data_IF_751841541471
#
_entry.id   IF_751841541471
#
_cell.length_a   1.000
_cell.length_b   1.000
_cell.length_c   1.000
_cell.angle_alpha   90.00
_cell.angle_beta   90.00
_cell.angle_gamma   90.00
#
_symmetry.space_group_name_H-M   'P 1'
#
loop_
_entity.id
_entity.type
_entity.pdbx_description
1 polymer ?
#
# COMPACT_ATOMS: atom_id res chain seq x y z
N UNK A 1 23.06 31.95 45.25
CA UNK A 1 22.49 32.17 43.88
C UNK A 1 23.52 31.83 43.29
N UNK A 2 23.28 30.11 42.44
CA UNK A 2 24.06 30.03 41.58
C UNK A 2 23.27 28.52 40.96
N UNK A 3 22.58 29.37 39.42
CA UNK A 3 21.67 28.71 38.30
C UNK A 3 22.67 28.19 37.53
N UNK A 4 22.15 26.53 37.67
CA UNK A 4 23.57 25.77 36.46
C UNK A 4 21.94 25.87 35.33
N UNK A 5 22.13 26.71 34.06
CA UNK A 5 21.89 26.76 33.13
C UNK A 5 22.73 26.16 32.18
N UNK A 6 22.60 24.18 32.10
CA UNK A 6 22.82 23.59 31.25
C UNK A 6 22.53 23.86 29.94
N UNK A 7 23.32 24.07 28.61
CA UNK A 7 23.07 24.38 27.02
C UNK A 7 22.07 23.51 26.59
N UNK A 8 21.01 24.18 25.65
CA UNK A 8 20.21 23.08 25.24
C UNK A 8 20.65 23.54 23.66
N UNK A 9 21.69 21.97 23.52
CA UNK A 9 21.82 21.88 21.91
C UNK A 9 20.96 20.87 21.01
N UNK A 10 20.43 21.77 20.57
CA UNK A 10 19.56 21.26 19.33
C UNK A 10 19.90 20.08 18.68
N UNK A 11 20.04 19.23 18.73
CA UNK A 11 20.51 18.23 17.77
C UNK A 11 19.37 18.25 16.64
N UNK A 12 19.43 19.23 16.05
CA UNK A 12 18.61 18.98 14.51
C UNK A 12 19.12 17.63 14.00
N UNK A 13 18.98 16.72 14.07
CA UNK A 13 18.54 15.23 13.30
C UNK A 13 18.32 15.70 11.76
N UNK A 14 18.98 15.56 11.19
CA UNK A 14 18.33 15.69 9.15
C UNK A 14 18.31 14.37 9.57
N UNK A 15 16.28 14.13 9.60
CA UNK A 15 15.59 13.12 9.00
C UNK A 15 15.99 12.89 7.72
N UNK A 16 17.16 12.41 7.04
CA UNK A 16 17.37 11.73 5.72
C UNK A 16 16.04 10.91 5.90
N UNK A 17 14.87 10.78 4.70
CA UNK A 17 14.26 9.84 4.23
C UNK A 17 14.53 9.02 3.62
N UNK A 18 14.90 7.79 4.29
CA UNK A 18 15.40 6.57 3.23
C UNK A 18 14.87 6.40 1.93
N UNK A 19 15.36 6.54 1.15
CA UNK A 19 14.99 5.82 -0.31
C UNK A 19 14.27 4.99 -0.38
N UNK A 20 13.41 5.38 -1.00
CA UNK A 20 12.45 3.67 -1.44
C UNK A 20 13.37 3.26 -2.55
N UNK A 21 13.97 1.71 -2.48
CA UNK A 21 14.32 0.48 -2.96
C UNK A 21 13.98 -0.52 -4.10
N UNK A 22 14.32 -1.16 -4.94
CA UNK A 22 13.43 -2.14 -5.54
C UNK A 22 13.34 -2.71 -4.88
N UNK A 23 14.37 -3.26 -3.72
CA UNK A 23 14.22 -4.20 -2.58
C UNK A 23 12.72 -3.86 -1.90
N UNK A 24 12.57 -2.80 -1.03
CA UNK A 24 11.94 -2.36 -0.59
C UNK A 24 10.49 -2.67 -1.65
N UNK A 25 10.30 -2.53 -3.06
CA UNK A 25 9.11 -2.43 -3.87
C UNK A 25 8.91 -4.38 -3.79
N UNK A 26 10.11 -4.79 -3.74
CA UNK A 26 9.69 -6.27 -3.70
C UNK A 26 8.86 -6.95 -2.73
N UNK A 27 9.41 -6.13 -1.25
CA UNK A 27 9.17 -7.05 0.19
C UNK A 27 7.57 -5.73 0.41
N UNK A 28 7.31 -5.02 -0.44
CA UNK A 28 5.67 -4.36 -0.26
C UNK A 28 5.15 -5.53 -1.40
N UNK A 29 5.18 -5.68 -2.22
CA UNK A 29 4.38 -6.79 -3.25
C UNK A 29 4.42 -7.96 -2.61
N UNK A 30 5.06 -8.52 -1.87
CA UNK A 30 5.27 -9.75 -1.10
C UNK A 30 3.87 -9.86 0.08
N UNK A 31 4.29 -8.22 0.92
CA UNK A 31 3.41 -8.08 1.71
C UNK A 31 1.90 -8.22 0.94
N UNK A 32 1.45 -7.51 0.11
CA UNK A 32 0.44 -7.32 -0.16
C UNK A 32 -0.30 -8.68 -1.01
N UNK A 33 0.42 -9.34 -1.53
CA UNK A 33 -0.21 -11.03 -1.60
C UNK A 33 0.05 -11.80 -0.53
N UNK A 34 0.97 -11.35 0.45
CA UNK A 34 0.68 -12.24 1.93
C UNK A 34 -0.74 -11.54 2.44
N UNK A 35 -1.44 -10.28 2.08
CA UNK A 35 -2.47 -9.92 2.65
C UNK A 35 -3.67 -10.33 2.32
N UNK A 36 -3.41 -10.14 0.87
CA UNK A 36 -4.77 -11.11 -0.30
C UNK A 36 -4.92 -12.55 0.20
N UNK A 37 -4.08 -13.06 0.60
CA UNK A 37 -4.06 -14.49 0.94
C UNK A 37 -4.72 -14.78 2.27
N UNK A 38 -4.64 -13.76 3.40
CA UNK A 38 -5.05 -13.69 4.57
C UNK A 38 -6.98 -13.25 4.36
N UNK A 39 -7.16 -12.78 3.69
CA UNK A 39 -8.45 -11.57 3.21
C UNK A 39 -8.95 -13.24 2.73
N UNK A 40 -8.59 -13.67 1.98
CA UNK A 40 -9.20 -15.41 0.88
C UNK A 40 -9.59 -15.96 2.41
N UNK A 41 -7.94 -16.47 3.09
CA UNK A 41 -8.53 -17.84 4.61
C UNK A 41 -9.39 -16.97 5.07
N UNK A 42 -9.33 -15.70 5.40
CA UNK A 42 -10.98 -15.26 6.29
C UNK A 42 -12.09 -15.97 5.87
N UNK A 43 -12.02 -15.35 4.72
CA UNK A 43 -13.48 -15.88 3.88
C UNK A 43 -13.89 -16.91 3.97
N UNK A 44 -13.03 -17.76 3.84
CA UNK A 44 -12.94 -19.99 4.07
C UNK A 44 -13.21 -20.05 5.05
N UNK A 45 -12.35 -19.72 6.43
CA UNK A 45 -13.20 -19.59 7.86
C UNK A 45 -14.29 -18.93 8.07
N UNK A 46 -14.68 -17.76 7.45
CA UNK A 46 -15.76 -17.46 8.27
C UNK A 46 -15.28 -16.08 9.44
N UNK A 47 -14.23 -16.08 9.63
CA UNK A 47 -13.32 -15.62 10.49
C UNK A 47 -13.05 -14.35 10.13
N UNK A 48 -13.86 -13.21 10.48
CA UNK A 48 -14.42 -11.37 10.42
C UNK A 48 -12.98 -10.44 10.73
N UNK A 49 -12.07 -11.39 11.78
CA UNK A 49 -10.83 -10.59 12.63
C UNK A 49 -9.86 -10.98 11.80
N UNK A 50 -10.19 -12.29 10.99
CA UNK A 50 -8.77 -12.43 10.01
C UNK A 50 -8.99 -11.64 8.90
N UNK A 51 -10.61 -11.55 8.39
CA UNK A 51 -10.53 -10.94 7.43
C UNK A 51 -10.04 -9.17 7.26
N UNK A 52 -10.46 -8.61 8.99
CA UNK A 52 -9.90 -7.44 9.38
C UNK A 52 -8.54 -7.18 9.21
N UNK A 53 -8.02 -7.93 9.81
CA UNK A 53 -6.29 -8.37 9.47
C UNK A 53 -6.02 -8.29 8.13
N UNK A 54 -6.17 -9.12 7.45
CA UNK A 54 -5.74 -9.04 5.86
C UNK A 54 -6.13 -7.43 5.54
N UNK A 55 -7.17 -6.97 5.61
CA UNK A 55 -7.12 -5.73 4.94
C UNK A 55 -6.18 -4.84 5.61
N UNK A 56 -6.25 -4.96 6.90
CA UNK A 56 -5.42 -3.61 7.48
C UNK A 56 -3.84 -4.03 6.90
N UNK A 57 -3.41 -4.76 6.63
CA UNK A 57 -1.92 -5.33 6.28
C UNK A 57 -1.78 -4.87 4.69
N UNK A 58 -3.17 -5.25 3.82
CA UNK A 58 -3.14 -4.50 2.31
C UNK A 58 -3.32 -2.83 2.04
N UNK A 59 -3.74 -2.53 3.36
CA UNK A 59 -4.21 -1.49 2.85
C UNK A 59 -2.92 -0.55 3.35
N UNK A 60 -1.97 -0.81 4.68
CA UNK A 60 -1.24 -0.30 5.23
C UNK A 60 0.33 -0.75 4.01
N UNK A 61 0.24 -1.74 3.29
CA UNK A 61 1.14 -2.17 2.42
C UNK A 61 0.87 -1.26 1.01
N UNK A 62 0.11 -0.99 0.65
CA UNK A 62 -0.45 -0.39 -0.64
C UNK A 62 -0.44 0.85 -0.47
N UNK A 63 -0.53 1.57 0.69
CA UNK A 63 -0.17 3.06 0.84
C UNK A 63 1.14 3.39 0.45
N UNK A 64 2.24 2.44 0.91
CA UNK A 64 3.51 2.53 0.87
C UNK A 64 3.92 2.70 -0.81
N UNK A 65 3.36 2.26 -1.48
CA UNK A 65 3.23 1.72 -3.36
C UNK A 65 3.98 3.22 -4.17
N UNK A 66 5.09 3.62 -3.96
CA UNK A 66 5.03 3.73 -5.17
C UNK A 66 6.44 3.46 -6.45
N UNK A 67 6.60 4.14 -7.20
CA UNK A 67 8.32 4.07 -8.03
C UNK A 67 9.19 3.80 -7.42
N UNK A 68 10.29 3.09 -7.60
CA UNK A 68 11.58 3.35 -6.71
C UNK A 68 12.03 4.82 -6.59
N UNK A 69 12.70 5.51 -6.06
CA UNK A 69 13.05 7.13 -5.72
C UNK A 69 14.29 6.78 -7.51
N UNK A 70 14.71 6.24 -8.14
CA UNK A 70 15.50 5.92 -9.30
C UNK A 70 14.76 6.11 -10.47
N UNK A 71 13.46 5.92 -10.22
CA UNK A 71 12.68 5.43 -11.32
C UNK A 71 11.90 7.60 -11.29
N UNK A 72 11.97 7.26 -10.43
CA UNK A 72 11.14 9.01 -10.24
C UNK A 72 12.34 10.43 -10.14
N UNK A 73 13.31 10.03 -10.53
CA UNK A 73 14.23 10.75 -10.71
C UNK A 73 15.07 10.99 -12.06
N UNK A 74 14.28 10.32 -13.02
CA UNK A 74 14.59 10.22 -14.34
C UNK A 74 15.05 11.35 -15.30
N UNK A 75 15.95 11.51 -15.35
CA UNK A 75 16.83 13.15 -16.14
C UNK A 75 16.07 13.32 -17.68
N UNK A 76 15.48 12.44 -17.89
CA UNK A 76 14.74 12.41 -19.15
C UNK A 76 13.45 13.37 -19.30
N UNK A 77 13.07 14.32 -19.89
CA UNK A 77 12.36 15.18 -19.30
C UNK A 77 11.12 14.98 -20.03
N UNK A 78 11.13 13.60 -21.17
CA UNK A 78 10.19 13.41 -22.08
C UNK A 78 9.53 11.83 -21.22
N UNK A 79 10.49 11.39 -20.74
CA UNK A 79 10.28 9.94 -19.67
C UNK A 79 9.72 10.53 -19.10
N UNK A 80 10.00 11.28 -18.11
CA UNK A 80 9.67 12.36 -16.76
C UNK A 80 7.93 12.11 -17.25
N UNK A 81 7.53 13.43 -18.76
CA UNK A 81 5.94 13.74 -18.86
C UNK A 81 5.55 12.20 -19.01
N UNK A 82 6.43 11.56 -19.51
CA UNK A 82 5.24 10.61 -20.31
C UNK A 82 5.38 9.46 -18.98
N UNK A 83 5.46 9.69 -17.79
CA UNK A 83 5.44 8.91 -16.47
C UNK A 83 4.38 8.91 -15.53
N UNK A 84 3.26 8.31 -16.04
CA UNK A 84 1.65 8.69 -15.33
C UNK A 84 2.09 7.48 -14.28
N UNK A 85 2.94 6.40 -13.87
CA UNK A 85 3.31 5.82 -13.05
C UNK A 85 2.45 6.10 -11.73
N UNK A 86 3.14 7.09 -11.29
CA UNK A 86 2.79 7.57 -9.81
C UNK A 86 0.83 7.95 -10.07
N UNK A 87 0.84 8.31 -10.94
CA UNK A 87 -0.87 8.92 -11.00
C UNK A 87 -1.74 7.73 -10.90
N UNK A 88 -1.27 6.85 -11.81
CA UNK A 88 -1.88 5.07 -12.26
C UNK A 88 -1.66 4.34 -10.62
N UNK A 89 -0.89 4.85 -10.18
CA UNK A 89 -0.40 3.82 -8.87
C UNK A 89 -1.12 4.60 -7.74
N UNK A 90 -1.55 5.79 -7.18
CA UNK A 90 -2.43 6.00 -6.60
C UNK A 90 -3.71 6.27 -6.96
N UNK A 91 -4.41 6.11 -8.34
CA UNK A 91 -5.44 5.91 -8.36
C UNK A 91 -5.84 4.16 -7.88
N UNK A 92 -5.05 3.70 -8.37
CA UNK A 92 -5.12 1.67 -8.01
C UNK A 92 -5.28 1.71 -6.83
N UNK A 93 -4.28 2.53 -5.44
CA UNK A 93 -4.39 2.47 -4.21
C UNK A 93 -5.51 3.02 -3.64
N UNK A 94 -6.00 3.78 -4.47
CA UNK A 94 -7.40 4.53 -3.83
C UNK A 94 -8.80 3.60 -4.02
N UNK A 95 -8.44 3.00 -5.15
CA UNK A 95 -9.93 1.80 -5.62
C UNK A 95 -9.80 1.02 -4.50
N UNK A 96 -8.41 0.32 -4.25
CA UNK A 96 -8.05 -0.75 -3.32
C UNK A 96 -9.00 -0.34 -2.22
N UNK A 97 -8.10 0.20 -1.42
CA UNK A 97 -8.51 1.43 -0.22
C UNK A 97 -9.91 1.56 -0.40
N UNK A 98 -10.95 1.42 -0.91
CA UNK A 98 -12.03 1.85 -1.10
C UNK A 98 -12.90 0.45 -1.01
N UNK A 99 -12.41 -0.64 -2.07
CA UNK A 99 -12.77 -2.09 -1.97
C UNK A 99 -12.72 -2.51 -0.40
N UNK A 100 -11.65 -2.74 0.58
CA UNK A 100 -10.86 -2.75 1.45
C UNK A 100 -12.29 -2.70 2.61
N UNK A 101 -12.86 -0.79 2.78
CA UNK A 101 -13.46 -1.21 3.60
C UNK A 101 -14.70 -1.90 3.37
N UNK A 102 -15.15 -1.87 1.38
CA UNK A 102 -16.82 -2.67 1.70
C UNK A 102 -16.27 -4.11 2.06
N UNK A 103 -15.34 -4.65 1.89
CA UNK A 103 -15.13 -5.88 2.59
C UNK A 103 -15.63 -5.92 4.22
N UNK A 104 -14.41 -4.94 5.03
CA UNK A 104 -15.30 -5.41 6.10
C UNK A 104 -16.73 -4.55 6.60
N UNK A 105 -17.56 -3.82 5.97
CA UNK A 105 -18.62 -3.55 6.51
C UNK A 105 -19.23 -4.69 5.66
N UNK A 106 -19.69 -5.19 4.54
CA UNK A 106 -19.99 -6.04 4.10
C UNK A 106 -20.24 -7.67 5.10
N UNK A 107 -18.47 -8.24 5.12
CA UNK A 107 -18.53 -8.80 5.90
C UNK A 107 -19.27 -8.97 7.41
N UNK A 108 -19.13 -7.81 8.10
CA UNK A 108 -19.66 -7.88 8.97
C UNK A 108 -21.18 -7.56 9.37
N UNK A 109 -21.52 -7.29 8.34
CA UNK A 109 -23.00 -7.78 8.19
C UNK A 109 -23.64 -8.58 8.07
N UNK A 110 -22.74 -9.42 7.68
CA UNK A 110 -23.51 -11.14 6.97
C UNK A 110 -23.55 -11.25 5.98
N UNK A 111 -23.27 -10.00 4.80
CA UNK A 111 -22.89 -9.96 3.05
C UNK A 111 -21.89 -10.82 2.70
N UNK A 112 -21.70 -11.77 2.88
CA UNK A 112 -20.06 -12.43 2.71
C UNK A 112 -20.36 -12.37 0.92
N UNK A 113 -21.38 -12.91 0.15
CA UNK A 113 -21.35 -12.66 -0.83
C UNK A 113 -20.89 -11.41 -1.98
N UNK A 114 -21.06 -9.75 -1.66
CA UNK A 114 -21.03 -8.95 -1.89
C UNK A 114 -19.31 -8.55 -1.27
N UNK A 115 -19.14 -8.84 0.07
CA UNK A 115 -17.42 -8.59 0.79
C UNK A 115 -16.96 -9.68 -0.33
N UNK A 116 -16.95 -10.91 -0.47
CA UNK A 116 -16.15 -11.77 -1.81
C UNK A 116 -15.71 -10.82 -3.32
N UNK A 117 -17.43 -10.47 -3.26
CA UNK A 117 -17.11 -9.71 -5.05
C UNK A 117 -16.54 -8.23 -4.49
N UNK A 118 -16.03 -7.59 -3.47
CA UNK A 118 -15.20 -6.13 -3.10
C UNK A 118 -13.67 -6.77 -3.00
N UNK A 119 -12.99 -8.11 -2.69
CA UNK A 119 -12.02 -9.17 -2.76
C UNK A 119 -11.71 -9.54 -4.24
N UNK A 120 -12.41 -9.81 -5.20
CA UNK A 120 -12.10 -10.01 -6.78
C UNK A 120 -11.81 -8.41 -7.14
N UNK A 121 -12.62 -6.90 -7.05
CA UNK A 121 -12.71 -5.82 -7.60
C UNK A 121 -11.25 -5.57 -7.29
N UNK A 122 -10.53 -5.77 -5.66
CA UNK A 122 -9.36 -5.34 -5.60
C UNK A 122 -8.05 -6.16 -6.34
N UNK A 123 -8.40 -7.30 -6.70
CA UNK A 123 -7.70 -8.70 -6.89
C UNK A 123 -7.59 -8.04 -9.07
N UNK A 124 -8.90 -7.24 -9.51
CA UNK A 124 -8.63 -6.66 -10.52
C UNK A 124 -7.87 -5.26 -10.97
N UNK A 125 -7.94 -4.83 -9.62
CA UNK A 125 -6.27 -3.18 -9.53
C UNK A 125 -5.67 -3.90 -9.55
N UNK A 126 -5.21 -5.57 -8.99
CA UNK A 126 -3.47 -5.40 -8.84
C UNK A 126 -3.15 -6.25 -10.15
N UNK A 127 -4.09 -7.42 -11.23
CA UNK A 127 -4.08 -7.25 -12.52
C UNK A 127 -3.53 -6.00 -13.04
N UNK A 128 -4.58 -5.27 -13.35
CA UNK A 128 -4.35 -3.99 -13.64
C UNK A 128 -3.13 -3.22 -13.60
N UNK A 129 -2.56 -3.30 -12.00
CA UNK A 129 -1.19 -2.47 -11.68
C UNK A 129 -0.35 -3.52 -12.52
N UNK A 130 0.01 -4.38 -12.38
CA UNK A 130 0.86 -5.60 -13.21
C UNK A 130 0.62 -5.70 -14.55
N UNK A 131 -0.20 -5.39 -15.32
CA UNK A 131 -0.16 -4.70 -17.05
C UNK A 131 0.21 -3.64 -17.30
N UNK A 132 0.09 -2.49 -16.47
CA UNK A 132 0.44 -1.19 -17.05
C UNK A 132 1.59 -0.72 -16.35
N UNK A 133 2.21 -1.22 -15.11
CA UNK A 133 3.16 -1.53 -14.76
C UNK A 133 4.47 -1.70 -15.04
N UNK A 134 4.40 -3.42 -15.14
CA UNK A 134 4.96 -3.98 -15.25
C UNK A 134 4.93 -5.24 -16.50
N UNK A 135 4.22 -4.67 -17.50
CA UNK A 135 3.89 -5.37 -18.73
C UNK A 135 3.79 -6.75 -18.30
N UNK A 136 3.21 -7.14 -17.87
CA UNK A 136 2.64 -8.02 -17.67
C UNK A 136 1.38 -8.55 -18.66
#
# INVERSE_FOLDING_TARGET
MKKAVIGLVIFSGLLFGASYTKEDRIRDMNGMANAMNVIQSGFFYNNYETVAAGVDDLTTVVAKMRPPTEELNEKDIMAKFMNQKVQMSNKIVKKINKKALTILQRFKSGDTTQAVQAYTKIMGQCVKCHNEMRNW
#
